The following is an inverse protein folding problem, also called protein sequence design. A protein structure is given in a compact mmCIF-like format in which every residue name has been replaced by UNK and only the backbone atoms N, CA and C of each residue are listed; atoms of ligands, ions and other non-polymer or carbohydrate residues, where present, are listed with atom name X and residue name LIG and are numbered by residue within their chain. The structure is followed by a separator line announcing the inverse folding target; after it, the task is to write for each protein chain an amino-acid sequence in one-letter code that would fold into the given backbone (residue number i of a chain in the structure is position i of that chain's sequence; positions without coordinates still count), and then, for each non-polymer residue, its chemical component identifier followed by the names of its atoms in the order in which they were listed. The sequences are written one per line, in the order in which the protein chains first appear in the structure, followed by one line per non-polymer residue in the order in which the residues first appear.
data_IF_983653889787
#
_entry.id   IF_983653889787
#
_cell.length_a   1.000
_cell.length_b   1.000
_cell.length_c   1.000
_cell.angle_alpha   90.00
_cell.angle_beta   90.00
_cell.angle_gamma   90.00
#
_symmetry.space_group_name_H-M   'P 1'
#
loop_
_entity.id
_entity.type
_entity.pdbx_description
1 polymer ?
#
# COMPACT_ATOMS: atom_id res chain seq x y z
N UNK A 1 17.21 16.24 14.30
CA UNK A 1 16.70 15.48 13.36
C UNK A 1 16.04 14.55 13.50
N UNK A 2 14.35 15.10 13.28
CA UNK A 2 13.67 14.00 13.54
C UNK A 2 13.28 12.38 12.31
N UNK A 3 14.17 11.81 12.95
CA UNK A 3 13.97 10.70 12.50
C UNK A 3 12.78 9.88 11.82
N UNK A 4 12.00 9.73 10.93
CA UNK A 4 10.98 9.42 10.87
C UNK A 4 10.76 7.68 11.55
N UNK A 5 10.10 7.69 11.79
CA UNK A 5 10.15 5.76 12.51
C UNK A 5 10.20 5.06 11.43
N UNK A 6 11.33 4.08 12.08
CA UNK A 6 11.60 3.38 10.41
C UNK A 6 10.66 2.46 9.66
N UNK A 7 9.52 1.98 11.00
CA UNK A 7 8.68 1.30 10.06
C UNK A 7 7.81 2.21 9.14
N UNK A 8 7.12 3.09 9.10
CA UNK A 8 7.05 4.58 7.93
C UNK A 8 7.89 4.33 6.96
N UNK A 9 8.97 4.46 7.08
CA UNK A 9 9.85 4.22 5.68
C UNK A 9 9.78 3.04 4.58
N UNK A 10 9.60 1.57 5.65
CA UNK A 10 9.56 0.41 4.90
C UNK A 10 7.99 0.28 4.62
N UNK A 11 6.86 0.83 5.18
CA UNK A 11 5.45 0.83 4.87
C UNK A 11 4.77 1.44 3.62
N UNK A 12 6.01 2.42 3.48
CA UNK A 12 5.63 3.29 2.23
C UNK A 12 5.59 2.66 0.67
N UNK A 13 7.13 1.68 0.68
CA UNK A 13 7.56 1.28 -0.15
C UNK A 13 6.91 -0.01 -0.58
N UNK A 14 6.13 -0.56 0.54
CA UNK A 14 5.31 -2.00 0.72
C UNK A 14 4.25 -1.60 0.00
N UNK A 15 3.71 -0.50 0.40
CA UNK A 15 2.17 -0.15 0.04
C UNK A 15 2.26 0.10 -1.75
N UNK A 16 3.24 1.38 -1.98
CA UNK A 16 3.46 1.21 -3.29
C UNK A 16 3.72 -0.28 -4.18
N UNK A 17 4.33 -0.59 -3.87
CA UNK A 17 4.97 -2.08 -4.70
C UNK A 17 3.33 -3.37 -5.04
N UNK A 18 2.85 -3.41 -3.46
CA UNK A 18 1.23 -3.80 -3.56
C UNK A 18 -0.03 -3.21 -4.47
N UNK A 19 -0.13 -1.64 -4.22
CA UNK A 19 -0.56 -0.77 -5.19
C UNK A 19 -0.46 -1.29 -6.40
N UNK A 20 0.70 -0.88 -7.28
CA UNK A 20 1.31 -1.57 -8.51
C UNK A 20 0.57 -2.90 -9.03
N UNK A 21 1.13 -3.82 -8.43
CA UNK A 21 0.44 -5.08 -8.46
C UNK A 21 -0.69 -5.52 -8.34
N UNK A 22 -1.21 -4.40 -7.40
CA UNK A 22 -2.99 -4.74 -7.76
C UNK A 22 -3.71 -4.27 -8.48
N UNK A 23 -3.31 -3.05 -9.23
CA UNK A 23 -3.83 -2.00 -10.12
C UNK A 23 -3.10 -2.82 -11.40
N UNK A 24 -2.39 -3.75 -11.16
CA UNK A 24 -2.13 -4.20 -12.69
C UNK A 24 -3.07 -5.60 -13.32
N UNK A 25 -2.90 -6.14 -11.68
CA UNK A 25 -3.81 -7.70 -12.04
C UNK A 25 -5.52 -7.42 -11.99
N UNK A 26 -5.84 -6.61 -11.36
CA UNK A 26 -7.55 -6.19 -11.06
C UNK A 26 -7.81 -5.07 -11.86
N UNK A 27 -8.59 -5.37 -12.74
CA UNK A 27 -9.38 -4.17 -13.72
C UNK A 27 -10.19 -3.32 -12.71
N UNK A 28 -10.54 -4.13 -12.27
CA UNK A 28 -11.54 -2.73 -10.94
C UNK A 28 -10.56 -1.67 -10.00
N UNK A 29 -10.88 -0.70 -10.05
CA UNK A 29 -10.47 0.11 -9.55
C UNK A 29 -9.88 0.22 -8.10
N UNK A 30 -11.69 -0.10 -7.68
CA UNK A 30 -11.80 0.06 -6.35
C UNK A 30 -11.48 -1.32 -5.65
N UNK A 31 -11.45 -2.26 -6.54
CA UNK A 31 -11.24 -4.10 -5.58
C UNK A 31 -9.69 -3.70 -5.42
N UNK A 32 -8.73 -3.47 -6.22
CA UNK A 32 -7.31 -3.17 -6.55
C UNK A 32 -7.37 -2.17 -5.35
N UNK A 33 -7.54 -1.11 -5.02
CA UNK A 33 -7.51 -0.34 -3.39
C UNK A 33 -7.69 -1.01 -2.63
N UNK A 34 -8.87 -1.73 -2.66
CA UNK A 34 -9.15 -2.63 -1.26
C UNK A 34 -8.45 -3.59 -0.68
N UNK A 35 -8.22 -4.39 -1.75
CA UNK A 35 -7.03 -5.39 -1.48
C UNK A 35 -5.74 -4.95 -1.39
N UNK A 36 -5.41 -3.82 -1.85
CA UNK A 36 -3.95 -2.91 -1.59
C UNK A 36 -3.84 -2.93 -0.28
N UNK A 37 -5.13 -2.57 0.47
CA UNK A 37 -5.05 -2.17 1.56
C UNK A 37 -4.53 -2.96 2.84
N UNK A 38 -5.35 -4.59 2.05
CA UNK A 38 -5.57 -5.67 2.82
C UNK A 38 -3.98 -6.76 2.86
N UNK A 39 -3.57 -6.67 1.64
CA UNK A 39 -2.38 -6.95 1.41
C UNK A 39 -0.82 -6.04 1.76
N UNK A 40 -1.06 -4.81 1.60
CA UNK A 40 -0.06 -4.05 3.01
C UNK A 40 -0.30 -4.00 3.93
N UNK A 41 -0.99 -4.61 5.11
CA UNK A 41 -1.47 -4.66 6.09
C UNK A 41 -0.85 -5.99 6.01
N UNK A 42 -0.75 -7.51 5.65
CA UNK A 42 -0.58 -8.95 5.71
C UNK A 42 1.18 -8.81 5.36
N UNK A 43 1.25 -7.71 4.37
CA UNK A 43 2.96 -8.08 4.27
C UNK A 43 3.45 -6.95 5.40
N UNK A 44 3.05 -5.92 5.75
CA UNK A 44 3.82 -5.24 6.95
C UNK A 44 4.06 -6.17 8.69
N UNK A 45 2.57 -7.18 8.51
CA UNK A 45 2.41 -7.92 9.48
C UNK A 45 3.56 -9.18 9.72
N UNK A 46 3.65 -9.62 8.26
CA UNK A 46 4.88 -10.55 8.60
C UNK A 46 6.42 -10.04 8.66
N UNK A 47 6.36 -8.57 7.93
CA UNK A 47 8.07 -8.15 7.88
C UNK A 47 8.36 -8.03 9.27
N UNK A 48 7.40 -7.17 10.15
CA UNK A 48 7.51 -6.91 11.52
C UNK A 48 7.32 -8.18 12.76
N UNK A 49 6.64 -9.32 12.54
CA UNK A 49 6.56 -10.60 13.28
C UNK A 49 8.37 -11.38 12.67
N UNK A 50 9.11 -10.95 11.39
CA UNK A 50 10.33 -11.67 11.53
C UNK A 50 11.42 -10.57 12.26
N UNK A 51 11.71 -9.62 12.43
CA UNK A 51 11.93 -8.77 12.36
C UNK A 51 12.45 -8.18 14.21
N UNK A 52 11.01 -7.47 14.79
CA UNK A 52 11.01 -7.67 16.09
C UNK A 52 9.75 -8.08 16.93
N UNK A 53 8.97 -9.04 16.09
CA UNK A 53 7.77 -9.71 16.48
C UNK A 53 6.28 -8.76 16.38
N UNK A 54 4.94 -9.18 16.71
CA UNK A 54 4.10 -8.45 16.24
C UNK A 54 3.61 -7.22 16.32
N UNK A 55 3.67 -5.79 15.72
CA UNK A 55 3.63 -5.00 15.72
C UNK A 55 2.60 -4.65 16.98
N UNK A 56 2.80 -3.51 17.17
CA UNK A 56 1.57 -2.86 18.22
C UNK A 56 1.46 -1.39 17.57
N UNK A 57 -0.22 -0.91 17.39
CA UNK A 57 -0.84 -1.65 18.38
C UNK A 57 -1.59 -2.95 17.81
N UNK A 58 -1.76 -4.29 18.36
CA UNK A 58 -2.04 -5.25 17.96
C UNK A 58 -4.04 -4.98 17.30
N UNK A 59 -4.72 -6.30 16.89
CA UNK A 59 -5.79 -6.22 16.62
C UNK A 59 -6.01 -5.38 15.31
N UNK A 60 -7.94 -5.09 15.88
CA UNK A 60 -8.38 -3.70 15.12
C UNK A 60 -7.55 -2.96 14.78
N UNK A 61 -7.49 -2.37 15.32
CA UNK A 61 -6.24 -1.09 15.49
C UNK A 61 -5.38 -0.91 14.48
N UNK A 62 -4.18 -2.01 14.25
CA UNK A 62 -3.30 -2.45 13.64
C UNK A 62 -4.17 -2.42 12.42
N UNK A 63 -4.66 -3.04 12.05
CA UNK A 63 -5.67 -3.26 11.12
C UNK A 63 -6.01 -1.91 10.00
N UNK A 64 -6.93 -1.24 10.63
CA UNK A 64 -7.31 0.06 10.65
C UNK A 64 -6.29 0.63 10.44
N UNK A 65 -5.01 1.20 10.51
CA UNK A 65 -3.87 1.93 10.16
C UNK A 65 -3.52 1.45 9.30
N UNK A 66 -2.91 0.07 9.15
CA UNK A 66 -1.79 -0.25 7.90
C UNK A 66 -3.27 -0.42 6.56
N UNK A 67 -3.95 -1.29 6.86
CA UNK A 67 -4.93 -1.06 5.70
C UNK A 67 -5.54 0.37 5.27
N UNK A 68 -5.77 0.89 6.35
CA UNK A 68 -6.23 1.88 5.94
C UNK A 68 -5.50 3.31 5.02
N UNK A 69 -3.90 2.99 5.55
CA UNK A 69 -2.67 3.59 4.62
C UNK A 69 -2.55 2.84 3.12
N UNK A 70 -2.57 1.59 3.20
CA UNK A 70 -2.29 0.78 1.77
C UNK A 70 -3.18 1.12 1.19
N UNK A 71 -4.70 1.23 1.31
CA UNK A 71 -6.03 1.84 0.69
C UNK A 71 -5.58 3.36 0.23
N UNK A 72 -5.35 4.25 0.78
CA UNK A 72 -5.31 5.58 0.23
C UNK A 72 -3.80 5.37 -0.40
N UNK A 73 -2.70 5.26 -0.14
CA UNK A 73 -1.89 4.53 -1.01
C UNK A 73 -2.17 4.34 -2.53
N UNK A 74 -2.70 3.47 -2.32
CA UNK A 74 -3.43 2.18 -3.46
C UNK A 74 -4.42 3.17 -4.61
N UNK A 75 -5.01 4.26 -3.93
CA UNK A 75 -6.38 5.16 -4.59
C UNK A 75 -4.83 6.13 -5.16
N UNK A 76 -4.17 6.85 -4.35
CA UNK A 76 -3.14 7.98 -4.95
C UNK A 76 -2.53 6.74 -6.25
N UNK A 77 -1.83 5.91 -6.03
CA UNK A 77 -1.05 5.65 -6.79
C UNK A 77 -1.97 5.10 -7.92
N UNK A 78 -3.04 4.50 -7.80
CA UNK A 78 -4.12 4.00 -9.09
C UNK A 78 -4.48 5.64 -9.81
N UNK A 79 -5.02 6.40 -9.32
CA UNK A 79 -5.09 7.92 -9.86
C UNK A 79 -3.99 8.10 -10.81
N UNK A 80 -2.78 8.24 -9.90
CA UNK A 80 -1.46 8.55 -10.97
C UNK A 80 -1.42 7.93 -12.37
N UNK A 81 -1.81 6.45 -11.95
CA UNK A 81 -1.88 5.61 -13.19
C UNK A 81 -2.73 5.79 -14.25
N UNK A 82 -3.98 6.00 -13.74
CA UNK A 82 -5.00 6.43 -14.65
C UNK A 82 -4.80 7.84 -15.25
N UNK A 83 -3.94 8.75 -14.78
CA UNK A 83 -3.71 9.96 -15.20
C UNK A 83 -2.64 10.16 -16.56
N UNK A 84 -2.11 9.20 -15.89
CA UNK A 84 -0.62 8.91 -16.88
C UNK A 84 -0.86 8.26 -18.08
N UNK A 85 -1.55 7.13 -17.84
CA UNK A 85 -2.13 5.96 -19.43
C UNK A 85 -2.49 6.56 -20.17
N UNK A 86 -3.44 8.17 -20.22
CA UNK A 86 -3.65 8.41 -21.54
C UNK A 86 -2.32 9.58 -21.63
N UNK A 87 -1.45 10.09 -21.21
CA UNK A 87 -1.03 10.90 -21.85
C UNK A 87 0.51 10.12 -22.41
N UNK A 88 0.63 8.94 -21.98
CA UNK A 88 1.62 8.06 -22.53
C UNK A 88 0.77 7.26 -23.78
N UNK A 89 -0.08 7.05 -23.61
CA UNK A 89 -0.67 6.18 -25.09
C UNK A 89 -1.19 7.62 -25.88
N UNK A 90 -0.88 8.67 -25.89
CA UNK A 90 -0.98 9.84 -26.71
C UNK A 90 -0.19 9.59 -27.83
N UNK A 91 1.22 9.43 -27.32
CA UNK A 91 2.87 9.22 -27.87
C UNK A 91 2.82 8.30 -28.74
N UNK A 92 2.33 7.21 -28.52
CA UNK A 92 2.60 6.04 -29.03
C UNK A 92 1.42 6.19 -30.33
#
# INVERSE_FOLDING_TARGET
MSSLPQGMVVLLPVAIVMAVVMHWRTRNFWLASAMSGIATFAAFYVICFFQAGPPEPTGIKAFALFAGFGFIVAVVTGLVAKVLRPALSRRA
#
